data_IF_608494345497
#
_entry.id   IF_608494345497
#
_cell.length_a   1.000
_cell.length_b   1.000
_cell.length_c   1.000
_cell.angle_alpha   90.00
_cell.angle_beta   90.00
_cell.angle_gamma   90.00
#
_symmetry.space_group_name_H-M   'P 1'
#
loop_
_entity.id
_entity.type
_entity.pdbx_description
1 polymer ?
#
# COMPACT_ATOMS: atom_id res chain seq x y z
N UNK A 1 -10.10 -18.73 4.52
CA UNK A 1 -9.24 -17.30 3.91
C UNK A 1 -10.60 -16.45 3.45
N UNK A 2 -11.07 -15.04 3.99
CA UNK A 2 -11.76 -13.86 3.87
C UNK A 2 -10.82 -13.10 2.40
N UNK A 3 -11.64 -13.77 1.17
CA UNK A 3 -11.45 -12.90 0.36
C UNK A 3 -11.59 -11.85 0.14
N UNK A 4 -11.10 -10.77 0.25
CA UNK A 4 -11.01 -9.27 0.23
C UNK A 4 -11.71 -9.13 -1.37
N UNK A 5 -13.21 -8.25 -1.43
CA UNK A 5 -13.52 -7.91 -2.96
C UNK A 5 -12.31 -6.34 -3.28
N UNK A 6 -13.03 -5.49 -3.55
CA UNK A 6 -12.40 -4.47 -3.01
C UNK A 6 -11.90 -3.39 -2.93
N UNK A 7 -10.47 -3.27 -2.64
CA UNK A 7 -9.97 -2.27 -2.18
C UNK A 7 -9.37 -1.01 -2.83
N UNK A 8 -9.46 0.15 -2.15
CA UNK A 8 -8.69 1.24 -2.90
C UNK A 8 -6.99 1.24 -2.04
N UNK A 9 -6.47 1.85 -3.23
CA UNK A 9 -4.57 1.65 -2.25
C UNK A 9 -4.13 2.89 -3.18
N UNK A 10 -3.56 3.23 -2.08
CA UNK A 10 -2.41 4.32 -2.59
C UNK A 10 -0.89 3.97 -2.74
N UNK A 11 -0.06 3.70 -3.85
CA UNK A 11 1.21 3.65 -3.57
C UNK A 11 2.73 4.65 -3.59
N UNK A 12 3.97 4.32 -3.21
CA UNK A 12 5.26 4.76 -3.27
C UNK A 12 5.70 3.89 -3.65
N UNK A 13 6.54 4.18 -5.39
CA UNK A 13 7.59 3.47 -5.91
C UNK A 13 8.56 4.00 -6.22
N UNK A 14 9.85 3.42 -5.57
CA UNK A 14 10.98 3.92 -5.58
C UNK A 14 11.61 2.96 -7.01
N UNK A 15 11.88 3.23 -8.45
CA UNK A 15 12.33 2.66 -9.12
C UNK A 15 13.72 2.30 -9.20
N UNK A 16 14.54 1.01 -9.17
CA UNK A 16 16.04 1.06 -9.51
C UNK A 16 16.34 1.12 -10.67
N UNK A 17 17.60 1.93 -11.03
CA UNK A 17 17.94 2.31 -12.11
C UNK A 17 18.29 1.27 -13.25
N UNK A 18 18.33 1.37 -13.94
CA UNK A 18 18.88 0.51 -14.96
C UNK A 18 20.42 0.08 -15.04
N UNK A 19 20.38 -1.63 -14.53
CA UNK A 19 21.76 -1.91 -14.49
C UNK A 19 22.26 -1.71 -12.86
N UNK A 20 21.13 -1.06 -11.81
CA UNK A 20 21.40 -1.11 -10.20
C UNK A 20 22.04 -1.67 -9.99
N UNK A 21 23.08 -1.87 -9.34
CA UNK A 21 24.03 -2.65 -8.45
C UNK A 21 23.37 -3.23 -7.14
N UNK A 22 24.13 -4.54 -6.65
CA UNK A 22 23.48 -4.60 -5.15
C UNK A 22 23.48 -3.41 -4.39
N UNK A 23 24.63 -3.13 -4.31
CA UNK A 23 24.20 -2.05 -3.19
C UNK A 23 23.15 -0.55 -3.49
N UNK A 24 23.44 -0.21 -4.73
CA UNK A 24 22.15 0.87 -5.00
C UNK A 24 20.92 0.20 -4.65
N UNK A 25 20.40 -1.02 -4.26
CA UNK A 25 19.31 -1.96 -4.51
C UNK A 25 18.85 -1.28 -2.73
N UNK A 26 19.85 -1.90 -1.80
CA UNK A 26 20.05 -1.94 -0.85
C UNK A 26 20.06 -0.47 -0.41
N UNK A 27 20.45 0.87 -0.56
CA UNK A 27 20.35 1.91 -0.67
C UNK A 27 18.61 2.74 -0.70
N UNK A 28 18.05 1.98 -1.74
CA UNK A 28 16.94 2.14 -2.22
C UNK A 28 15.64 1.66 -1.48
N UNK A 29 16.02 0.31 -0.91
CA UNK A 29 15.26 -0.30 -0.30
C UNK A 29 15.45 0.38 1.28
N UNK A 30 16.37 0.89 1.99
CA UNK A 30 16.65 1.95 2.66
C UNK A 30 16.23 3.00 2.75
N UNK A 31 15.87 3.58 1.68
CA UNK A 31 15.00 5.21 1.64
C UNK A 31 13.65 4.64 1.30
N UNK A 32 13.30 3.33 1.38
CA UNK A 32 11.82 3.27 1.34
C UNK A 32 11.26 2.72 2.94
N UNK A 33 12.13 2.09 3.71
CA UNK A 33 12.28 2.20 4.83
C UNK A 33 12.10 3.17 6.02
N UNK A 34 12.91 3.99 5.45
CA UNK A 34 13.02 5.52 6.32
C UNK A 34 11.44 6.33 5.88
N UNK A 35 11.28 6.61 4.51
CA UNK A 35 9.96 6.72 3.94
C UNK A 35 8.21 5.79 4.79
N UNK A 36 8.61 4.80 5.05
CA UNK A 36 7.45 3.97 5.64
C UNK A 36 7.16 4.46 7.08
N UNK A 37 8.89 4.50 7.94
CA UNK A 37 8.71 5.05 9.16
C UNK A 37 7.73 6.77 9.56
N UNK A 38 8.40 7.44 8.75
CA UNK A 38 7.89 8.83 8.56
C UNK A 38 6.70 8.84 8.36
N UNK A 39 5.99 7.99 7.51
CA UNK A 39 4.38 8.13 7.52
C UNK A 39 3.98 7.07 8.45
N UNK A 40 4.37 6.15 9.44
CA UNK A 40 3.49 5.57 11.01
C UNK A 40 3.68 6.54 11.82
N UNK A 41 5.39 7.86 11.61
CA UNK A 41 4.91 8.88 12.75
C UNK A 41 3.84 9.77 11.89
N UNK A 42 3.03 9.72 11.35
CA UNK A 42 2.14 10.06 10.87
C UNK A 42 2.46 11.56 9.29
N UNK A 43 3.54 11.02 9.03
CA UNK A 43 3.78 12.63 7.98
C UNK A 43 2.60 11.91 6.57
N UNK A 44 2.11 12.78 6.09
CA UNK A 44 1.04 12.55 5.15
C UNK A 44 1.58 11.58 3.70
N UNK A 45 1.36 10.14 3.40
CA UNK A 45 1.27 9.27 2.32
C UNK A 45 1.13 10.11 0.76
N UNK A 46 0.37 10.90 0.57
CA UNK A 46 0.47 11.70 -0.26
C UNK A 46 1.30 12.37 -0.59
N UNK A 47 2.04 13.74 0.27
CA UNK A 47 3.29 14.32 0.02
C UNK A 47 4.73 13.11 -0.04
N UNK A 48 4.39 12.09 0.61
CA UNK A 48 5.67 11.22 0.25
C UNK A 48 5.49 10.94 -1.06
N UNK A 49 4.42 10.78 -1.77
CA UNK A 49 4.48 9.98 -3.26
C UNK A 49 4.55 10.48 -3.97
N UNK A 50 4.03 12.07 -4.04
CA UNK A 50 4.41 13.02 -4.49
C UNK A 50 5.53 13.87 -4.58
N UNK A 51 6.21 13.49 -3.24
CA UNK A 51 8.17 13.37 -3.31
C UNK A 51 9.36 12.72 -4.24
N UNK A 52 8.66 11.01 -3.80
CA UNK A 52 9.76 10.60 -4.03
C UNK A 52 9.01 9.22 -4.93
N UNK A 53 7.96 9.19 -5.29
CA UNK A 53 7.58 7.99 -6.49
C UNK A 53 7.70 8.50 -7.62
N UNK A 54 8.71 7.32 -8.18
CA UNK A 54 8.64 7.19 -9.68
C UNK A 54 7.04 7.13 -10.20
N UNK A 55 6.59 6.48 -9.77
CA UNK A 55 5.26 6.13 -11.08
C UNK A 55 4.25 7.43 -11.01
N UNK A 56 3.40 7.25 -12.48
CA UNK A 56 2.61 8.39 -12.60
C UNK A 56 1.69 8.25 -11.56
N UNK A 57 1.00 7.50 -10.70
CA UNK A 57 0.26 7.83 -9.61
C UNK A 57 0.41 9.32 -8.50
N UNK A 58 2.23 9.64 -8.87
CA UNK A 58 2.99 10.77 -7.96
C UNK A 58 2.17 12.10 -7.64
N UNK A 59 1.62 12.16 -9.54
CA UNK A 59 0.86 13.37 -9.27
C UNK A 59 -0.48 13.54 -8.51
N UNK A 60 -0.92 12.56 -8.69
CA UNK A 60 -2.46 12.53 -7.69
C UNK A 60 -2.15 11.92 -6.02
N UNK A 61 -1.04 12.11 -5.85
CA UNK A 61 -0.56 11.53 -4.25
C UNK A 61 -0.68 10.01 -4.04
N UNK A 62 -0.25 9.59 -5.67
CA UNK A 62 -0.07 7.84 -4.80
C UNK A 62 -1.54 7.32 -5.40
N UNK A 63 -2.50 7.61 -5.39
CA UNK A 63 -3.99 7.23 -5.80
C UNK A 63 -4.17 6.31 -6.60
N UNK A 64 -4.19 4.67 -6.72
CA UNK A 64 -5.11 4.26 -7.99
C UNK A 64 -6.41 3.21 -7.68
N UNK A 65 -6.94 4.53 -6.50
CA UNK A 65 -8.61 4.08 -6.76
C UNK A 65 -8.76 2.84 -6.65
N UNK A 66 -9.97 2.23 -6.75
CA UNK A 66 -10.52 0.74 -6.45
C UNK A 66 -10.32 -0.26 -7.33
N UNK A 67 -9.66 -1.27 -7.09
CA UNK A 67 -8.72 -2.29 -7.52
C UNK A 67 -9.85 -3.64 -7.20
N UNK A 68 -9.80 -4.76 -7.56
CA UNK A 68 -10.31 -6.12 -7.23
C UNK A 68 -8.26 -6.60 -6.77
N UNK A 69 -9.16 -6.75 -5.45
CA UNK A 69 -7.98 -7.68 -4.67
C UNK A 69 -7.60 -8.82 -5.27
N UNK A 70 -8.34 -9.53 -5.76
CA UNK A 70 -7.73 -10.73 -6.63
C UNK A 70 -6.81 -10.49 -8.24
N UNK A 71 -7.19 -9.22 -8.34
CA UNK A 71 -6.24 -8.73 -9.67
C UNK A 71 -4.93 -8.63 -9.39
N UNK A 72 -4.68 -8.28 -7.76
CA UNK A 72 -3.26 -7.82 -7.49
C UNK A 72 -2.45 -8.74 -7.77
N UNK A 73 -0.89 -8.34 -8.14
CA UNK A 73 0.36 -9.47 -8.35
C UNK A 73 0.33 -10.93 -6.52
N UNK A 74 0.55 -11.30 -6.42
CA UNK A 74 0.65 -12.32 -5.30
C UNK A 74 1.61 -11.64 -4.13
N UNK A 75 2.56 -10.55 -4.69
CA UNK A 75 3.41 -9.98 -3.59
C UNK A 75 2.84 -9.29 -2.96
N UNK A 76 1.95 -8.35 -3.43
CA UNK A 76 0.97 -7.65 -3.16
C UNK A 76 0.23 -7.88 -2.26
N UNK A 77 -0.57 -8.70 -2.29
CA UNK A 77 -1.69 -9.66 -1.60
C UNK A 77 -1.74 -10.02 -0.45
N UNK A 78 0.19 -10.40 -0.30
CA UNK A 78 0.64 -10.92 0.99
C UNK A 78 0.74 -9.93 1.67
N UNK A 79 1.12 -9.19 0.87
CA UNK A 79 1.63 -7.71 1.91
C UNK A 79 0.66 -6.96 2.64
N UNK A 80 -0.76 -6.69 1.68
CA UNK A 80 -1.82 -5.95 2.33
C UNK A 80 -3.07 -7.05 3.14
N UNK A 81 -2.93 -8.35 2.90
CA UNK A 81 -3.62 -9.10 3.63
C UNK A 81 -3.60 -9.02 5.22
N UNK A 82 -2.39 -8.76 5.66
CA UNK A 82 -2.86 -8.80 6.98
C UNK A 82 -3.37 -7.20 7.37
N UNK A 83 -3.28 -6.09 6.72
CA UNK A 83 -3.56 -5.13 6.94
C UNK A 83 -5.19 -4.46 7.11
N UNK A 84 -4.75 -3.42 7.74
CA UNK A 84 -6.43 -2.87 8.07
C UNK A 84 -6.29 -1.47 7.22
N UNK A 85 -7.29 -0.72 7.22
CA UNK A 85 -7.68 0.64 6.25
C UNK A 85 -6.58 1.34 7.13
N UNK A 86 -6.23 2.44 6.84
CA UNK A 86 -4.50 3.30 6.79
C UNK A 86 -3.40 2.44 7.27
N UNK A 87 -3.43 1.08 7.48
CA UNK A 87 -1.75 0.54 7.14
C UNK A 87 -1.02 0.86 5.96
N UNK A 88 -0.06 1.10 6.18
CA UNK A 88 1.20 0.82 5.00
C UNK A 88 1.98 -0.37 4.86
N UNK A 89 2.03 -0.91 3.91
CA UNK A 89 3.23 -2.67 3.87
C UNK A 89 4.09 -2.17 4.33
N UNK A 90 5.20 -2.88 4.76
CA UNK A 90 6.87 -2.83 4.55
C UNK A 90 6.95 -3.10 3.37
N UNK A 91 8.17 -2.43 2.84
CA UNK A 91 9.15 -2.30 1.43
C UNK A 91 8.85 -3.46 0.68
N UNK A 92 7.93 -3.37 -0.64
CA UNK A 92 8.32 -4.37 -1.51
C UNK A 92 9.06 -4.58 -2.51
N UNK A 93 10.41 -5.55 -2.18
CA UNK A 93 11.05 -5.72 -3.56
C UNK A 93 11.08 -6.64 -4.44
N UNK A 94 10.99 -5.52 -5.87
CA UNK A 94 10.94 -6.32 -6.71
C UNK A 94 12.02 -6.05 -7.77
N UNK A 95 11.51 -6.57 -9.23
CA UNK A 95 13.05 -5.83 -9.94
C UNK A 95 12.91 -4.76 -10.70
N UNK A 96 11.98 -3.89 -10.56
CA UNK A 96 11.79 -3.34 -11.11
C UNK A 96 11.89 -1.62 -10.20
N UNK A 97 11.61 -2.09 -9.15
CA UNK A 97 12.26 -1.29 -7.61
C UNK A 97 11.25 -1.76 -6.75
N UNK A 98 11.06 -0.76 -5.76
CA UNK A 98 10.65 -0.74 -4.40
C UNK A 98 8.91 -0.29 -4.23
N UNK A 99 8.18 -1.33 -3.86
CA UNK A 99 6.52 -0.74 -3.71
C UNK A 99 6.26 -0.18 -2.31
N UNK A 100 5.80 0.44 -1.44
CA UNK A 100 5.15 0.88 -0.79
C UNK A 100 3.53 0.92 -1.09
N UNK A 101 2.77 0.39 -0.52
CA UNK A 101 1.72 0.30 -0.54
C UNK A 101 0.82 0.82 0.64
N UNK A 102 -0.07 2.11 0.46
CA UNK A 102 -1.45 1.66 1.63
C UNK A 102 -2.61 1.33 1.20
N UNK A 103 -3.15 0.87 2.50
CA UNK A 103 -4.56 0.39 2.09
C UNK A 103 -5.63 1.31 2.81
N UNK A 104 -6.18 2.41 1.69
CA UNK A 104 -6.62 3.61 1.76
C UNK A 104 -8.34 3.48 2.14
N UNK A 105 -8.83 2.35 1.50
CA UNK A 105 -10.70 1.97 1.63
C UNK A 105 -10.40 0.16 1.40
N UNK A 106 -11.53 -0.10 1.75
CA UNK A 106 -11.83 -1.52 1.13
C UNK A 106 -13.66 -1.72 1.62
N UNK A 107 -14.00 -2.28 0.55
CA UNK A 107 -15.05 -2.76 -0.16
C UNK A 107 -15.40 -4.40 0.15
N UNK A 108 -15.85 -4.06 1.10
CA UNK A 108 -16.01 -5.78 1.39
C UNK A 108 -17.20 -6.46 0.36
N UNK A 109 -17.39 -7.16 -0.47
CA UNK A 109 -18.42 -7.77 -1.24
C UNK A 109 -19.44 -8.09 -0.16
N UNK A 110 -19.24 -8.14 0.99
CA UNK A 110 -20.53 -9.05 2.37
C UNK A 110 -21.50 -7.71 2.60
N UNK A 111 -22.53 -8.11 2.65
CA UNK A 111 -23.65 -7.26 3.62
C UNK A 111 -23.04 -6.81 5.01
N UNK A 112 -22.99 -5.94 5.79
CA UNK A 112 -22.98 -5.91 6.86
C UNK A 112 -24.25 -6.55 8.06
N UNK A 113 -23.84 -7.11 8.28
CA UNK A 113 -24.87 -7.81 9.53
C UNK A 113 -24.88 -6.64 10.95
N UNK A 114 -25.92 -5.50 10.56
CA UNK A 114 -26.24 -5.01 11.78
C UNK A 114 -26.36 -5.66 12.96
N UNK A 115 -25.63 -6.09 13.80
CA UNK A 115 -26.00 -6.57 15.02
C UNK A 115 -26.56 -5.68 16.11
N UNK A 116 -28.11 -4.97 15.65
CA UNK A 116 -28.82 -4.61 16.57
C UNK A 116 -29.25 -5.06 17.92
N UNK A 117 -27.97 -5.11 18.94
CA UNK A 117 -28.35 -5.60 20.09
C UNK A 117 -29.33 -4.23 20.91
N UNK A 118 -30.68 -5.12 20.88
CA UNK A 118 -31.78 -4.52 22.10
C UNK A 118 -31.31 -5.49 23.64
N UNK A 119 -30.53 -4.90 24.14
CA UNK A 119 -30.95 -4.95 25.69
C UNK A 119 -32.19 -4.45 26.32
N UNK A 120 -33.42 -4.47 25.87
CA UNK A 120 -34.20 -4.31 27.08
C UNK A 120 -34.20 -5.35 28.41
N UNK A 121 -33.91 -5.13 29.64
CA UNK A 121 -33.99 -6.11 31.02
C UNK A 121 -33.70 -4.69 31.57
#
# INVERSE_FOLDING_TARGET
>A
MIERGRVRLSEIFLPYPAGASPLERVEIQAQARKIREEIEQGAPFEEMARTYSGSRSAAVGGDLGFVEFSSLRPAFQRALTPLRTGEITPPIDTEEGVYLLKLTDERDGRIRFRFSFIVEG
#
